data_IF_094290269461
#
_entry.id   IF_094290269461
#
_cell.length_a   1.000
_cell.length_b   1.000
_cell.length_c   1.000
_cell.angle_alpha   90.00
_cell.angle_beta   90.00
_cell.angle_gamma   90.00
#
_symmetry.space_group_name_H-M   'P 1'
#
loop_
_entity.id
_entity.type
_entity.pdbx_description
1 polymer ?
#
# COMPACT_ATOMS: atom_id res chain seq x y z
N UNK A 1 -5.78 14.43 30.09
CA UNK A 1 -5.15 13.31 29.37
C UNK A 1 -4.80 13.83 27.83
N UNK A 2 -3.61 14.34 27.87
CA UNK A 2 -3.08 14.63 26.66
C UNK A 2 -3.28 13.44 25.38
N UNK A 3 -3.90 13.26 24.27
CA UNK A 3 -3.81 12.16 23.28
C UNK A 3 -2.62 12.36 23.05
N UNK A 4 -1.61 11.33 23.14
CA UNK A 4 -0.39 11.11 22.53
C UNK A 4 -0.72 11.38 20.92
N UNK A 5 -0.09 11.78 20.16
CA UNK A 5 -0.08 11.82 18.89
C UNK A 5 0.57 10.70 18.46
N UNK A 6 0.33 9.69 17.51
CA UNK A 6 0.39 8.51 16.88
C UNK A 6 1.44 8.99 16.17
N UNK A 7 2.59 8.20 16.29
CA UNK A 7 3.91 8.51 15.71
C UNK A 7 4.18 7.61 14.49
N UNK A 8 3.68 7.04 14.21
CA UNK A 8 3.75 5.88 12.99
C UNK A 8 2.20 5.28 12.60
N UNK A 9 2.40 5.60 11.39
CA UNK A 9 0.84 5.34 10.80
C UNK A 9 1.05 3.98 9.61
N UNK A 10 2.31 4.17 8.84
CA UNK A 10 2.57 2.82 8.10
C UNK A 10 2.21 1.52 8.06
N UNK A 11 1.65 0.62 7.15
CA UNK A 11 1.48 -0.57 7.62
C UNK A 11 2.82 -1.31 7.79
N UNK A 12 2.62 -2.88 8.23
CA UNK A 12 3.41 -3.63 8.55
C UNK A 12 3.91 -4.50 7.36
N UNK A 13 4.02 -3.76 6.12
CA UNK A 13 4.37 -4.88 4.88
C UNK A 13 4.51 -3.33 4.34
N UNK A 14 5.59 -4.40 3.05
CA UNK A 14 6.07 -3.56 1.78
C UNK A 14 5.12 -3.19 0.83
N UNK A 15 5.08 -2.18 0.11
CA UNK A 15 4.01 -2.10 -1.26
C UNK A 15 4.44 -3.33 -2.20
N UNK A 16 5.48 -2.74 -2.89
CA UNK A 16 5.84 -3.69 -3.76
C UNK A 16 6.40 -4.91 -3.72
N UNK A 17 6.34 -5.12 -2.34
CA UNK A 17 6.60 -6.82 -2.11
C UNK A 17 5.01 -7.07 -1.62
N UNK A 18 4.07 -6.73 -1.66
CA UNK A 18 2.13 -7.34 -1.79
C UNK A 18 1.93 -7.17 -3.11
N UNK A 19 2.73 -6.37 -3.96
CA UNK A 19 2.13 -6.28 -5.34
C UNK A 19 2.22 -7.08 -6.21
N UNK A 20 3.98 -7.41 -5.81
CA UNK A 20 4.55 -8.86 -6.41
C UNK A 20 4.32 -10.00 -6.10
N UNK A 21 3.77 -10.18 -4.83
CA UNK A 21 3.00 -11.40 -4.12
C UNK A 21 1.66 -11.72 -4.82
N UNK A 22 0.65 -10.28 -5.07
CA UNK A 22 -0.66 -10.30 -5.07
C UNK A 22 -1.11 -11.04 -7.07
N UNK A 23 0.54 -10.34 -7.36
CA UNK A 23 0.54 -10.25 -9.41
C UNK A 23 0.84 -11.56 -9.41
N UNK A 24 1.29 -12.53 -9.04
CA UNK A 24 2.80 -13.32 -9.09
C UNK A 24 4.22 -12.81 -9.87
N UNK A 25 4.24 -11.77 -10.23
CA UNK A 25 5.16 -10.77 -10.66
C UNK A 25 6.61 -10.71 -10.02
N UNK A 26 7.71 -10.90 -10.53
CA UNK A 26 9.17 -11.14 -10.30
C UNK A 26 9.71 -9.62 -8.99
N UNK A 27 9.79 -9.77 -8.04
CA UNK A 27 10.39 -9.11 -6.66
C UNK A 27 10.73 -7.56 -7.07
N UNK A 28 11.84 -8.15 -7.59
CA UNK A 28 12.57 -6.75 -8.28
C UNK A 28 12.45 -6.08 -9.69
N UNK A 29 11.99 -7.03 -10.15
CA UNK A 29 10.88 -6.18 -11.49
C UNK A 29 10.23 -5.03 -10.95
N UNK A 30 8.95 -5.28 -10.51
CA UNK A 30 7.74 -4.93 -9.53
C UNK A 30 8.11 -3.99 -8.58
N UNK A 31 9.30 -3.93 -7.81
CA UNK A 31 9.99 -3.16 -7.41
C UNK A 31 10.86 -1.96 -8.14
N UNK A 32 11.08 -1.77 -9.06
CA UNK A 32 11.52 -1.16 -10.00
C UNK A 32 10.32 -0.32 -10.64
N UNK A 33 9.74 -0.83 -11.40
CA UNK A 33 8.28 -0.43 -11.69
C UNK A 33 7.40 0.23 -10.44
N UNK A 34 7.19 0.03 -9.49
CA UNK A 34 6.84 0.80 -8.06
C UNK A 34 7.54 2.09 -8.36
N UNK A 35 8.76 2.16 -7.88
CA UNK A 35 10.02 3.29 -7.79
C UNK A 35 9.77 4.16 -9.00
N UNK A 36 9.54 3.91 -10.22
CA UNK A 36 9.79 4.90 -11.82
C UNK A 36 7.91 5.30 -11.54
N UNK A 37 7.42 4.99 -11.53
CA UNK A 37 5.81 5.23 -11.29
C UNK A 37 5.79 6.27 -9.94
N UNK A 38 6.40 5.93 -8.52
CA UNK A 38 6.06 6.84 -7.44
C UNK A 38 7.02 8.35 -8.47
N UNK A 39 7.96 8.28 -8.73
CA UNK A 39 9.14 9.26 -10.10
C UNK A 39 8.33 10.18 -10.89
N UNK A 40 6.87 9.61 -10.97
CA UNK A 40 6.26 10.33 -11.48
C UNK A 40 5.86 9.59 -13.39
N UNK A 41 6.75 7.96 -13.51
CA UNK A 41 6.83 7.84 -14.67
C UNK A 41 5.74 7.40 -15.31
N UNK A 42 5.09 7.98 -16.38
CA UNK A 42 3.85 7.00 -17.39
C UNK A 42 3.84 5.46 -17.55
N UNK A 43 3.50 4.77 -17.64
CA UNK A 43 3.58 3.46 -18.58
C UNK A 43 4.13 3.52 -19.89
N UNK A 44 3.54 4.01 -20.44
CA UNK A 44 4.15 4.41 -22.11
C UNK A 44 5.45 4.73 -22.16
N UNK A 45 5.49 5.56 -21.34
CA UNK A 45 7.22 6.29 -21.08
C UNK A 45 8.16 4.87 -20.06
N UNK A 46 7.36 3.96 -19.43
CA UNK A 46 8.81 3.06 -18.76
C UNK A 46 8.55 1.79 -19.49
N UNK A 47 7.11 1.63 -20.67
CA UNK A 47 7.77 0.07 -21.32
C UNK A 47 8.52 0.82 -22.75
N UNK A 48 8.89 1.78 -22.99
CA UNK A 48 8.95 2.51 -24.20
C UNK A 48 10.75 2.73 -23.63
N UNK A 49 11.20 3.12 -22.70
CA UNK A 49 12.63 3.84 -22.18
C UNK A 49 13.42 3.23 -20.85
N UNK A 50 12.47 2.22 -20.19
CA UNK A 50 12.94 1.80 -19.20
C UNK A 50 12.98 0.20 -19.05
N UNK A 51 13.04 -0.45 -20.47
CA UNK A 51 12.50 -1.74 -20.61
C UNK A 51 13.66 -2.95 -19.70
N UNK A 52 14.88 -2.53 -19.69
CA UNK A 52 15.70 -3.21 -18.47
C UNK A 52 15.61 -3.25 -17.27
N UNK A 53 15.30 -2.07 -16.89
CA UNK A 53 15.14 -1.36 -15.49
C UNK A 53 13.87 -2.62 -14.56
N UNK A 54 12.78 -2.83 -15.81
CA UNK A 54 11.54 -3.75 -15.31
C UNK A 54 11.70 -4.71 -15.76
N UNK A 55 12.38 -5.74 -16.49
CA UNK A 55 13.18 -6.79 -16.78
C UNK A 55 12.11 -7.55 -17.97
N UNK A 56 11.60 -6.31 -18.45
CA UNK A 56 11.19 -6.41 -19.80
C UNK A 56 9.93 -6.70 -19.77
N UNK A 57 9.13 -6.00 -18.78
CA UNK A 57 7.81 -6.51 -18.40
C UNK A 57 6.51 -6.34 -19.40
N UNK A 58 5.96 -6.55 -19.61
CA UNK A 58 4.64 -6.73 -21.19
C UNK A 58 4.02 -5.29 -20.15
N UNK A 59 3.00 -4.29 -21.39
CA UNK A 59 2.44 -3.64 -20.79
C UNK A 59 1.06 -3.84 -19.40
N UNK A 60 0.79 -5.12 -19.67
CA UNK A 60 -0.63 -5.02 -19.23
C UNK A 60 -0.64 -5.24 -17.78
N UNK A 61 0.60 -5.98 -17.61
CA UNK A 61 1.57 -6.44 -16.01
C UNK A 61 1.92 -4.81 -15.78
N UNK A 62 2.60 -4.05 -16.47
CA UNK A 62 3.17 -2.63 -15.51
C UNK A 62 1.90 -1.67 -15.14
N UNK A 63 0.32 -1.87 -15.96
CA UNK A 63 -1.11 -1.21 -15.69
C UNK A 63 -1.63 -1.93 -14.32
N UNK A 64 -1.44 -3.15 -14.44
CA UNK A 64 -2.05 -4.30 -12.91
C UNK A 64 -1.30 -3.84 -11.41
N UNK A 65 0.29 -3.29 -12.16
CA UNK A 65 1.14 -2.96 -10.88
C UNK A 65 0.61 -1.90 -10.41
N UNK A 66 0.51 -1.03 -11.49
CA UNK A 66 -0.18 0.78 -11.46
C UNK A 66 -1.67 0.36 -10.31
N UNK A 67 -2.41 -0.26 -10.85
CA UNK A 67 -4.03 -0.56 -10.32
C UNK A 67 -3.60 -0.70 -9.27
N UNK A 68 -2.83 -1.66 -8.86
CA UNK A 68 -2.60 -2.54 -7.55
C UNK A 68 -2.04 -1.66 -6.17
N UNK A 69 -0.99 -0.69 -7.05
CA UNK A 69 -0.26 0.36 -6.07
C UNK A 69 -1.13 1.40 -5.61
N UNK A 70 -1.88 2.00 -6.91
CA UNK A 70 -3.40 3.16 -6.20
C UNK A 70 -4.08 2.40 -5.06
N UNK A 71 -4.75 1.16 -5.46
CA UNK A 71 -5.15 0.18 -4.32
C UNK A 71 -4.81 0.15 -2.92
N UNK A 72 -3.50 0.15 -3.05
CA UNK A 72 -3.01 -0.35 -1.84
C UNK A 72 -2.58 1.19 -1.10
N UNK A 73 -2.35 2.17 -1.64
CA UNK A 73 -1.87 3.81 -1.12
C UNK A 73 -3.58 4.06 -0.92
N UNK A 74 -4.51 3.74 -1.23
CA UNK A 74 -5.97 3.82 -1.15
C UNK A 74 -6.01 3.42 1.01
N UNK A 75 -5.69 2.37 0.65
CA UNK A 75 -5.11 1.09 1.87
C UNK A 75 -4.88 1.64 2.97
N UNK A 76 -3.68 2.28 2.93
CA UNK A 76 -2.63 3.19 3.62
C UNK A 76 -3.15 4.22 3.87
N UNK A 77 -4.23 5.10 3.17
CA UNK A 77 -4.62 6.48 3.42
C UNK A 77 -5.66 6.48 4.62
N UNK A 78 -6.80 5.36 4.23
CA UNK A 78 -8.07 5.02 5.04
C UNK A 78 -7.19 4.48 6.37
N UNK A 79 -6.87 3.18 6.39
CA UNK A 79 -6.31 2.75 7.73
C UNK A 79 -5.13 4.14 8.55
N UNK A 80 -4.36 4.54 7.94
CA UNK A 80 -4.37 5.89 8.73
C UNK A 80 -4.91 6.74 9.08
N UNK A 81 -5.97 7.17 8.35
CA UNK A 81 -6.96 8.02 9.13
C UNK A 81 -7.48 7.16 10.23
N UNK A 82 -8.12 6.24 10.02
CA UNK A 82 -8.81 5.03 10.95
C UNK A 82 -7.75 5.36 12.35
N UNK A 83 -6.20 4.38 12.19
CA UNK A 83 -5.46 4.70 13.19
C UNK A 83 -5.65 6.14 14.47
N UNK A 84 -5.76 6.80 13.66
CA UNK A 84 -5.69 8.51 14.00
C UNK A 84 -7.08 8.40 14.90
N UNK A 85 -8.22 8.41 14.14
CA UNK A 85 -9.49 8.70 14.54
C UNK A 85 -9.87 7.71 15.86
N UNK A 86 -9.27 6.50 15.74
CA UNK A 86 -9.38 5.32 17.48
C UNK A 86 -8.86 6.12 18.30
N UNK A 87 -7.34 6.25 18.17
CA UNK A 87 -6.72 6.47 18.79
C UNK A 87 -7.00 8.02 19.70
N UNK A 88 -7.33 9.29 19.00
CA UNK A 88 -7.65 10.36 19.37
C UNK A 88 -9.29 9.85 20.43
N UNK A 89 -10.00 9.22 19.99
CA UNK A 89 -11.15 8.51 21.10
C UNK A 89 -10.48 7.92 22.20
N UNK A 90 -9.42 7.40 22.59
CA UNK A 90 -8.52 6.23 23.60
C UNK A 90 -8.78 5.21 23.29
N UNK A 91 -9.70 4.45 22.22
CA UNK A 91 -10.12 3.34 21.65
C UNK A 91 -9.02 2.32 21.23
N UNK A 92 -7.83 2.99 20.88
CA UNK A 92 -6.81 2.37 20.33
C UNK A 92 -6.13 0.95 21.02
N UNK A 93 -6.50 -0.07 20.89
CA UNK A 93 -5.49 -1.10 21.47
C UNK A 93 -4.46 -1.86 20.77
N UNK A 94 -3.60 -2.45 21.18
CA UNK A 94 -2.08 -2.93 20.23
C UNK A 94 -2.59 -4.04 19.37
N UNK A 95 -3.57 -4.84 19.74
CA UNK A 95 -4.54 -5.81 19.09
C UNK A 95 -4.88 -5.35 17.73
N UNK A 96 -5.71 -4.22 18.07
CA UNK A 96 -6.75 -3.32 16.80
C UNK A 96 -5.63 -2.62 16.24
N UNK A 97 -4.55 -1.63 16.35
CA UNK A 97 -3.34 -1.16 15.52
C UNK A 97 -2.65 -2.37 15.02
N UNK A 98 -2.14 -3.40 15.59
CA UNK A 98 -1.74 -4.02 14.92
C UNK A 98 -2.30 -5.03 13.20
N UNK A 99 -4.19 -5.01 13.54
CA UNK A 99 -5.23 -5.80 12.57
C UNK A 99 -5.00 -4.70 11.61
N UNK A 100 -5.12 -3.49 11.88
CA UNK A 100 -5.13 -2.36 10.67
C UNK A 100 -4.09 -2.11 9.94
N UNK A 101 -2.73 -2.10 10.68
CA UNK A 101 -1.82 -1.76 10.25
C UNK A 101 -1.27 -3.47 8.91
N UNK A 102 -1.88 -4.13 9.48
CA UNK A 102 -1.73 -5.71 8.78
C UNK A 102 -2.84 -5.87 7.39
N UNK A 103 -3.85 -4.60 7.44
CA UNK A 103 -5.02 -4.83 6.50
C UNK A 103 -4.51 -4.63 4.95
N UNK A 104 -4.97 -5.09 3.99
CA UNK A 104 -4.34 -5.15 2.49
C UNK A 104 -5.71 -4.61 1.58
N UNK A 105 -6.84 -4.55 2.13
CA UNK A 105 -7.94 -4.24 1.78
C UNK A 105 -8.72 -2.84 2.15
N UNK A 106 -9.18 -2.26 1.71
CA UNK A 106 -10.28 -1.20 1.96
C UNK A 106 -11.46 -1.58 3.12
N UNK A 107 -11.86 -3.00 2.68
CA UNK A 107 -13.04 -4.19 3.08
C UNK A 107 -12.26 -4.17 4.85
N UNK A 108 -11.34 -5.03 4.82
CA UNK A 108 -10.50 -5.23 5.76
C UNK A 108 -10.74 -4.09 6.78
N UNK A 109 -10.20 -3.25 6.57
CA UNK A 109 -10.14 -1.67 7.15
C UNK A 109 -11.31 -1.36 7.80
N UNK A 110 -12.43 -1.45 6.53
CA UNK A 110 -14.27 -0.81 7.67
C UNK A 110 -14.61 -2.37 8.43
N UNK A 111 -14.28 -3.35 7.72
CA UNK A 111 -14.97 -4.49 8.90
C UNK A 111 -14.07 -4.32 10.32
N UNK A 112 -12.73 -3.87 10.63
CA UNK A 112 -12.24 -3.99 11.99
C UNK A 112 -12.65 -3.08 12.92
N UNK A 113 -13.16 -1.52 11.80
CA UNK A 113 -14.36 -0.38 12.78
C UNK A 113 -15.30 -0.75 13.21
N UNK A 114 -16.17 -1.62 12.42
CA UNK A 114 -17.51 -1.84 12.58
C UNK A 114 -17.59 -2.98 13.47
N UNK A 115 -16.42 -3.46 14.11
CA UNK A 115 -16.65 -5.11 15.26
C UNK A 115 -16.45 -4.06 16.80
N UNK A 116 -15.97 -2.67 16.71
CA UNK A 116 -15.47 -2.44 17.95
C UNK A 116 -16.09 -0.83 18.39
#
# INVERSE_FOLDING_TARGET
>A
MACEELKNTDPNWETEEAIAEDLDLPKWSTKNVVKLLEEGCTIPFIARYRKEMTGGMEVDNLRDIQSSLEDLKHVQNKMATVLKAINKLGKLTQGLEKCLKNSKTITEVDDLVSLG
#
